data_IF_505729990871
#
_entry.id   IF_505729990871
#
_cell.length_a   1.000
_cell.length_b   1.000
_cell.length_c   1.000
_cell.angle_alpha   90.00
_cell.angle_beta   90.00
_cell.angle_gamma   90.00
#
_symmetry.space_group_name_H-M   'P 1'
#
loop_
_entity.id
_entity.type
_entity.pdbx_description
1 polymer ?
#
# COMPACT_ATOMS: atom_id res chain seq x y z
N UNK A 1 2.60 10.14 8.51
CA UNK A 1 2.84 8.95 9.76
C UNK A 1 2.79 9.30 10.74
N UNK A 2 2.36 8.35 11.66
CA UNK A 2 2.32 8.90 13.29
C UNK A 2 2.38 7.39 13.95
N UNK A 3 2.95 7.98 15.35
CA UNK A 3 3.58 6.70 16.12
C UNK A 3 2.14 5.98 16.96
N UNK A 4 2.23 4.56 17.67
CA UNK A 4 0.65 4.50 17.80
C UNK A 4 0.14 5.39 19.52
N UNK A 5 1.23 5.93 20.34
CA UNK A 5 1.08 7.11 21.43
C UNK A 5 0.62 8.61 20.53
N UNK A 6 0.73 8.85 19.22
CA UNK A 6 0.62 9.80 18.40
C UNK A 6 1.49 11.10 18.98
N UNK A 7 2.65 10.49 19.38
CA UNK A 7 3.78 11.67 19.78
C UNK A 7 4.31 12.08 18.76
N UNK A 8 5.19 10.98 18.22
CA UNK A 8 5.72 10.74 16.93
C UNK A 8 5.13 10.70 15.76
N UNK A 9 5.62 12.00 15.04
CA UNK A 9 4.67 12.85 13.69
C UNK A 9 6.15 12.84 12.56
N UNK A 10 5.96 12.32 11.32
CA UNK A 10 7.01 12.27 10.39
C UNK A 10 6.00 12.30 8.98
N UNK A 11 6.55 13.23 8.58
CA UNK A 11 6.16 13.41 6.79
C UNK A 11 7.06 12.58 5.84
N UNK A 12 7.00 12.17 4.99
CA UNK A 12 7.64 11.76 3.56
C UNK A 12 7.15 12.14 2.58
N UNK A 13 7.97 12.64 1.88
CA UNK A 13 7.42 12.81 0.28
C UNK A 13 8.36 12.51 -0.47
N UNK A 14 7.82 11.05 -1.20
CA UNK A 14 8.59 10.10 -1.99
C UNK A 14 8.36 9.92 -3.60
N UNK A 15 9.17 9.72 -4.23
CA UNK A 15 8.83 9.42 -5.46
C UNK A 15 9.34 7.76 -5.55
N UNK A 16 8.38 6.81 -6.44
CA UNK A 16 8.56 5.97 -6.28
C UNK A 16 8.52 5.29 -7.92
N UNK A 17 9.29 4.45 -8.09
CA UNK A 17 9.54 3.49 -9.33
C UNK A 17 9.00 2.01 -8.62
N UNK A 18 8.15 1.45 -9.72
CA UNK A 18 7.72 0.33 -9.95
C UNK A 18 7.69 -0.69 -11.17
N UNK A 19 8.55 -1.64 -10.90
CA UNK A 19 8.65 -2.25 -12.45
C UNK A 19 8.27 -4.21 -11.86
N UNK A 20 7.54 -4.09 -13.36
CA UNK A 20 7.17 -5.45 -12.61
C UNK A 20 8.47 -6.78 -13.64
N UNK A 21 8.71 -7.62 -12.30
CA UNK A 21 9.54 -8.29 -12.66
C UNK A 21 9.23 -9.93 -13.11
N UNK A 22 8.10 -10.52 -12.80
CA UNK A 22 7.61 -11.28 -13.25
C UNK A 22 5.71 -11.39 -13.33
N UNK A 23 5.22 -11.94 -14.71
CA UNK A 23 3.99 -12.41 -14.70
C UNK A 23 3.41 -13.48 -14.98
N UNK A 24 2.31 -14.17 -14.45
CA UNK A 24 1.66 -15.42 -14.95
C UNK A 24 0.44 -15.13 -15.22
N UNK A 25 0.16 -15.47 -15.96
CA UNK A 25 -1.31 -15.62 -16.94
C UNK A 25 -2.01 -16.98 -16.70
N UNK A 26 -3.02 -16.99 -15.76
CA UNK A 26 -4.24 -17.91 -16.24
C UNK A 26 -5.50 -17.57 -16.58
N UNK A 27 -5.78 -18.21 -17.36
CA UNK A 27 -7.36 -18.24 -18.41
C UNK A 27 -8.37 -16.96 -17.20
N UNK A 28 -8.27 -17.14 -15.92
CA UNK A 28 -9.17 -16.15 -15.21
C UNK A 28 -8.21 -15.25 -14.28
N UNK A 29 -6.91 -15.88 -14.33
CA UNK A 29 -5.80 -15.28 -13.19
C UNK A 29 -4.90 -14.57 -13.33
N UNK A 30 -4.47 -13.89 -12.76
CA UNK A 30 -2.88 -13.28 -13.10
C UNK A 30 -2.23 -13.28 -11.87
N UNK A 31 -1.21 -13.63 -11.69
CA UNK A 31 -0.06 -13.19 -10.72
C UNK A 31 0.99 -12.27 -10.95
N UNK A 32 1.59 -11.54 -10.27
CA UNK A 32 3.15 -10.60 -10.12
C UNK A 32 3.73 -10.86 -9.57
N UNK A 33 4.60 -10.18 -9.73
CA UNK A 33 5.98 -10.14 -8.40
C UNK A 33 6.47 -8.59 -8.94
N UNK A 34 6.72 -7.91 -8.93
CA UNK A 34 6.59 -6.41 -8.45
C UNK A 34 8.23 -5.73 -7.71
N UNK A 35 9.28 -5.30 -8.47
CA UNK A 35 10.29 -4.76 -7.51
C UNK A 35 9.80 -3.01 -7.08
N UNK A 36 9.78 -2.75 -6.23
CA UNK A 36 9.82 -1.25 -5.96
C UNK A 36 10.98 -0.95 -5.23
N UNK A 37 11.35 0.60 -5.49
CA UNK A 37 12.21 1.45 -4.99
C UNK A 37 11.40 3.17 -5.22
N UNK A 38 12.09 3.62 -3.83
CA UNK A 38 11.75 4.51 -3.36
C UNK A 38 13.20 5.55 -2.95
N UNK A 39 12.78 7.07 -3.11
CA UNK A 39 13.56 7.85 -2.75
C UNK A 39 12.80 9.09 -1.92
N UNK A 40 13.36 9.38 -1.15
CA UNK A 40 11.92 10.52 -0.43
C UNK A 40 12.55 11.45 0.72
N UNK A 41 11.80 12.61 0.92
CA UNK A 41 12.44 13.47 2.28
C UNK A 41 11.52 13.11 3.28
N UNK A 42 12.52 13.12 4.20
CA UNK A 42 11.37 12.80 5.82
C UNK A 42 11.95 13.76 6.62
N UNK A 43 11.31 14.58 7.24
CA UNK A 43 10.93 15.34 7.93
C UNK A 43 9.93 15.01 9.43
N UNK A 44 10.60 15.04 10.52
CA UNK A 44 9.72 14.58 12.29
C UNK A 44 9.75 15.76 13.24
N UNK A 45 9.15 15.06 14.18
CA UNK A 45 9.31 16.47 15.19
C UNK A 45 10.53 15.94 16.17
N UNK A 46 11.20 15.06 15.85
CA UNK A 46 12.20 14.25 16.57
C UNK A 46 13.35 14.67 16.39
N UNK A 47 13.49 15.37 14.79
CA UNK A 47 14.91 15.77 14.61
C UNK A 47 14.85 16.75 13.74
N UNK A 48 15.79 17.63 13.91
CA UNK A 48 15.91 19.01 12.77
C UNK A 48 16.09 18.94 11.76
N UNK A 49 15.72 19.43 11.04
CA UNK A 49 16.00 19.62 8.82
C UNK A 49 14.99 18.04 8.75
N UNK A 50 15.54 17.86 7.41
CA UNK A 50 15.34 16.80 6.26
C UNK A 50 16.34 15.78 6.15
N UNK A 51 16.16 14.51 6.30
CA UNK A 51 16.47 13.28 6.03
C UNK A 51 16.17 13.22 4.79
N UNK A 52 16.97 11.80 4.08
CA UNK A 52 17.11 11.42 2.59
C UNK A 52 16.48 9.92 2.90
N UNK A 53 15.72 9.29 2.83
CA UNK A 53 14.81 8.02 2.92
C UNK A 53 15.11 7.09 1.83
N UNK A 54 15.47 6.07 1.37
CA UNK A 54 15.08 5.00 0.71
C UNK A 54 14.75 3.96 0.94
N UNK A 55 14.03 3.18 0.05
CA UNK A 55 12.68 2.46 0.06
C UNK A 55 12.84 1.69 -0.61
N UNK A 56 13.83 0.43 -0.83
CA UNK A 56 13.75 -0.77 -1.59
C UNK A 56 12.69 -1.47 -1.26
N UNK A 57 11.73 -2.51 -2.13
CA UNK A 57 11.03 -3.44 -1.74
C UNK A 57 10.51 -4.53 -2.79
N UNK A 58 9.79 -5.57 -2.27
CA UNK A 58 9.30 -6.34 -3.52
C UNK A 58 7.70 -6.37 -3.20
N UNK A 59 7.08 -6.72 -4.23
CA UNK A 59 5.15 -7.10 -3.82
C UNK A 59 5.10 -8.03 -4.70
N UNK A 60 4.45 -9.08 -4.42
CA UNK A 60 3.67 -9.94 -4.81
C UNK A 60 1.91 -9.76 -4.73
N UNK A 61 1.10 -10.29 -5.91
CA UNK A 61 0.11 -9.96 -5.91
C UNK A 61 -1.09 -11.16 -6.36
N UNK A 62 -1.80 -11.88 -6.22
CA UNK A 62 -2.48 -12.49 -7.36
C UNK A 62 -4.38 -11.96 -7.11
N UNK A 63 -4.44 -12.46 -9.01
CA UNK A 63 -6.00 -12.15 -8.79
C UNK A 63 -6.66 -11.96 -9.36
N UNK A 64 -7.97 -12.62 -9.31
CA UNK A 64 -9.06 -13.36 -10.53
C UNK A 64 -10.03 -12.24 -10.78
N UNK A 65 -10.97 -12.34 -11.38
CA UNK A 65 -12.27 -11.87 -11.43
C UNK A 65 -13.09 -11.51 -10.45
N UNK A 66 -12.81 -12.09 -9.26
CA UNK A 66 -13.33 -11.89 -8.05
C UNK A 66 -12.31 -11.58 -6.28
N UNK A 67 -11.57 -12.32 -7.17
CA UNK A 67 -10.39 -12.46 -5.38
C UNK A 67 -9.24 -11.77 -6.14
N UNK A 68 -8.58 -11.23 -4.60
CA UNK A 68 -7.28 -10.39 -4.54
C UNK A 68 -6.62 -10.66 -3.60
N UNK A 69 -5.50 -11.37 -3.81
CA UNK A 69 -4.09 -10.94 -2.62
C UNK A 69 -3.16 -10.35 -2.97
N UNK A 70 -2.85 -9.80 -1.87
CA UNK A 70 -1.19 -9.29 -2.63
C UNK A 70 -0.52 -8.92 -0.88
N UNK A 71 0.61 -8.86 -1.32
CA UNK A 71 1.66 -9.21 0.10
C UNK A 71 3.14 -7.97 -0.18
N UNK A 72 3.48 -7.09 0.44
CA UNK A 72 4.24 -6.15 0.35
C UNK A 72 5.40 -6.10 1.01
N UNK A 73 6.78 -6.23 0.98
CA UNK A 73 7.70 -5.42 2.18
C UNK A 73 8.83 -4.51 1.22
N UNK A 74 8.81 -3.61 2.44
CA UNK A 74 9.64 -2.31 2.03
C UNK A 74 10.69 -1.93 2.93
N UNK A 75 11.93 -1.67 2.45
CA UNK A 75 12.68 -1.21 3.82
C UNK A 75 13.49 0.10 3.63
N UNK A 76 12.68 0.79 4.75
CA UNK A 76 12.29 2.23 4.76
C UNK A 76 13.28 3.30 5.58
N UNK A 77 14.23 3.43 5.13
CA UNK A 77 15.84 3.69 5.68
C UNK A 77 16.11 4.98 5.74
N UNK A 78 16.12 5.81 6.47
CA UNK A 78 16.87 7.47 6.61
C UNK A 78 17.97 6.92 7.77
N UNK A 79 18.97 7.87 7.95
CA UNK A 79 20.17 7.72 8.90
C UNK A 79 19.42 7.90 10.58
N UNK A 80 19.39 6.96 11.20
CA UNK A 80 19.12 6.65 12.38
C UNK A 80 18.04 6.45 12.52
N UNK A 81 16.85 6.37 11.37
CA UNK A 81 15.59 5.79 11.26
C UNK A 81 15.06 5.02 10.51
N UNK A 82 14.30 4.06 11.14
CA UNK A 82 13.71 2.29 10.80
C UNK A 82 12.72 2.16 10.31
N UNK A 83 11.58 2.60 9.16
CA UNK A 83 10.45 2.50 9.30
C UNK A 83 10.42 1.36 7.96
N UNK A 84 10.98 0.04 8.12
CA UNK A 84 10.57 -1.40 7.33
C UNK A 84 9.13 -1.74 7.39
N UNK A 85 8.13 -1.78 6.71
CA UNK A 85 7.09 -1.83 6.10
C UNK A 85 6.75 -3.40 5.93
N UNK A 86 5.55 -3.89 6.12
CA UNK A 86 5.18 -5.35 5.72
C UNK A 86 3.67 -5.01 5.86
N UNK A 87 3.16 -5.28 4.79
CA UNK A 87 1.61 -5.36 4.58
C UNK A 87 1.18 -7.05 4.03
N UNK A 88 0.30 -7.08 4.39
CA UNK A 88 -0.64 -8.30 3.75
C UNK A 88 -2.17 -7.57 3.11
N UNK A 89 -2.71 -8.25 1.74
CA UNK A 89 -4.00 -7.51 1.50
C UNK A 89 -4.51 -8.70 1.17
N UNK A 90 -5.81 -8.71 1.35
CA UNK A 90 -7.13 -9.70 0.81
C UNK A 90 -8.19 -8.96 0.67
N UNK A 91 -9.17 -9.84 -0.54
CA UNK A 91 -10.56 -9.12 -0.99
C UNK A 91 -11.13 -9.73 -1.81
N UNK A 92 -12.47 -9.57 -1.95
CA UNK A 92 -12.99 -9.75 -2.84
C UNK A 92 -14.14 -8.89 -4.03
N UNK A 93 -14.37 -9.25 -4.96
CA UNK A 93 -15.61 -8.14 -5.43
C UNK A 93 -17.04 -8.48 -5.05
N UNK A 94 -17.88 -8.18 -5.39
CA UNK A 94 -19.35 -8.30 -5.11
C UNK A 94 -20.07 -9.02 -6.35
N UNK A 95 -19.63 -8.94 -7.16
CA UNK A 95 -20.12 -9.27 -8.60
C UNK A 95 -18.86 -9.19 -9.73
N UNK A 96 -19.16 -9.96 -10.59
CA UNK A 96 -18.50 -9.49 -12.34
C UNK A 96 -18.90 -8.71 -12.94
N UNK A 97 -18.45 -7.74 -13.34
CA UNK A 97 -18.80 -6.59 -14.29
C UNK A 97 -18.43 -6.84 -15.51
N UNK A 98 -18.74 -6.02 -16.45
CA UNK A 98 -17.92 -5.83 -18.05
C UNK A 98 -17.00 -4.56 -17.64
N UNK A 99 -16.28 -4.02 -18.37
CA UNK A 99 -15.04 -3.09 -18.73
C UNK A 99 -15.80 -1.79 -18.79
N UNK A 100 -17.09 -1.41 -19.02
CA UNK A 100 -17.55 -0.40 -19.15
C UNK A 100 -18.33 0.00 -17.35
N UNK A 101 -18.64 -0.81 -16.81
CA UNK A 101 -18.81 -0.55 -14.76
C UNK A 101 -18.04 -0.52 -14.26
N UNK A 102 -18.50 0.03 -12.98
CA UNK A 102 -17.20 0.03 -11.83
C UNK A 102 -17.68 -1.05 -11.16
N UNK A 103 -16.82 -1.85 -10.75
CA UNK A 103 -16.47 -2.57 -9.91
C UNK A 103 -16.14 -2.26 -8.88
N UNK A 104 -16.96 -2.60 -7.69
CA UNK A 104 -16.53 -2.82 -6.46
C UNK A 104 -15.89 -4.14 -5.42
N UNK A 105 -15.36 -3.56 -4.56
CA UNK A 105 -14.21 -4.40 -4.07
C UNK A 105 -14.59 -4.18 -2.71
N UNK A 106 -14.04 -5.38 -1.65
CA UNK A 106 -14.13 -5.04 0.14
C UNK A 106 -12.53 -5.35 -0.43
N UNK A 107 -11.90 -5.14 0.49
CA UNK A 107 -10.47 -5.44 1.00
C UNK A 107 -10.16 -5.17 2.36
N UNK A 108 -9.28 -6.05 2.51
CA UNK A 108 -8.80 -5.50 4.36
C UNK A 108 -7.38 -6.14 4.40
N UNK A 109 -6.28 -4.65 5.19
CA UNK A 109 -5.47 -4.52 4.53
C UNK A 109 -4.62 -4.79 6.21
N UNK A 110 -3.84 -5.81 6.60
CA UNK A 110 -3.22 -5.79 7.34
C UNK A 110 -1.88 -5.68 7.04
N UNK A 111 -1.34 -4.49 8.26
CA UNK A 111 -0.06 -3.81 8.09
C UNK A 111 1.01 -3.58 9.38
N UNK A 112 1.85 -3.82 9.47
CA UNK A 112 3.20 -3.00 10.19
C UNK A 112 4.18 -2.34 9.94
N UNK A 113 4.32 -1.60 10.58
CA UNK A 113 5.58 -0.52 10.22
C UNK A 113 6.34 0.00 11.36
N UNK A 114 7.80 -0.90 11.29
CA UNK A 114 8.59 -1.02 12.34
C UNK A 114 9.34 0.29 12.80
N UNK A 115 9.02 1.00 13.92
CA UNK A 115 9.89 2.30 14.51
C UNK A 115 8.77 3.21 14.46
N UNK A 116 7.53 2.66 14.05
CA UNK A 116 6.32 3.47 14.73
C UNK A 116 5.17 3.08 15.38
N UNK A 117 4.92 2.01 14.76
CA UNK A 117 4.14 1.29 15.92
C UNK A 117 4.39 -0.47 16.09
N UNK A 118 4.25 -0.97 16.92
CA UNK A 118 4.14 -2.02 17.40
C UNK A 118 3.20 -3.03 17.22
N UNK A 119 2.18 -2.63 16.62
CA UNK A 119 0.57 -3.04 16.47
C UNK A 119 0.62 -3.56 14.90
N UNK A 120 -0.03 -4.30 14.91
CA UNK A 120 -0.78 -4.92 13.43
C UNK A 120 -1.92 -3.96 12.98
N UNK A 121 -1.67 -2.94 12.44
CA UNK A 121 -2.84 -2.17 12.00
C UNK A 121 -3.63 -2.98 10.73
N UNK A 122 -5.35 -3.15 11.26
CA UNK A 122 -6.06 -3.65 10.09
C UNK A 122 -7.18 -2.60 9.54
N UNK A 123 -7.18 -2.72 8.56
CA UNK A 123 -8.04 -1.43 7.62
C UNK A 123 -8.89 -2.16 6.76
N UNK A 124 -9.88 -2.31 6.83
CA UNK A 124 -11.23 -2.55 5.86
C UNK A 124 -11.14 -1.37 5.12
N UNK A 125 -11.45 -1.45 4.00
CA UNK A 125 -11.19 -0.43 2.52
C UNK A 125 -12.35 -0.48 1.69
N UNK A 126 -13.15 -0.18 1.10
CA UNK A 126 -13.25 -0.01 -0.32
C UNK A 126 -13.13 0.47 -1.69
N UNK A 127 -13.18 -0.45 -2.55
CA UNK A 127 -12.37 -0.35 -3.84
C UNK A 127 -13.03 -0.19 -4.54
N UNK A 128 -13.11 0.84 -5.64
CA UNK A 128 -14.10 0.95 -6.45
C UNK A 128 -13.03 0.77 -8.27
N UNK A 129 -13.56 0.35 -9.30
CA UNK A 129 -12.48 0.11 -10.50
C UNK A 129 -13.37 0.29 -11.56
N UNK A 130 -13.19 1.75 -12.03
CA UNK A 130 -14.17 1.37 -13.61
C UNK A 130 -12.92 1.99 -14.87
N UNK A 131 -12.71 1.45 -15.69
CA UNK A 131 -11.84 1.26 -16.79
C UNK A 131 -10.51 2.17 -16.46
N UNK A 132 -10.65 3.23 -15.96
CA UNK A 132 -9.16 4.50 -16.05
C UNK A 132 -8.86 4.64 -14.57
N UNK A 133 -10.18 4.51 -13.52
CA UNK A 133 -10.15 5.52 -11.85
C UNK A 133 -9.90 3.97 -11.67
N UNK A 134 -9.14 4.43 -10.21
CA UNK A 134 -9.21 3.45 -9.28
C UNK A 134 -9.11 4.56 -8.28
N UNK A 135 -10.13 3.84 -7.29
CA UNK A 135 -10.15 4.76 -5.98
C UNK A 135 -10.51 3.49 -4.69
N UNK A 136 -9.59 3.72 -3.51
CA UNK A 136 -9.86 3.05 -2.53
C UNK A 136 -9.91 4.38 -1.38
N UNK A 137 -10.49 4.10 -0.47
CA UNK A 137 -11.50 4.53 0.86
C UNK A 137 -11.47 3.41 1.77
N UNK A 138 -10.60 3.57 2.98
CA UNK A 138 -10.37 2.65 4.26
C UNK A 138 -10.04 3.74 5.65
N UNK A 139 -10.86 2.80 7.00
CA UNK A 139 -10.42 3.91 7.49
C UNK A 139 -9.61 2.43 8.81
N UNK A 140 -8.41 2.52 9.44
CA UNK A 140 -7.96 1.81 10.05
C UNK A 140 -8.39 1.62 11.58
N UNK A 141 -8.19 0.43 11.97
CA UNK A 141 -8.28 0.46 13.91
C UNK A 141 -7.52 1.57 14.57
N UNK A 142 -7.19 2.58 14.19
CA UNK A 142 -6.62 3.36 15.01
C UNK A 142 -7.27 5.07 14.57
N UNK A 143 -8.45 4.97 13.56
CA UNK A 143 -9.27 5.37 13.49
C UNK A 143 -8.52 7.00 12.23
N UNK A 144 -7.81 5.98 11.34
CA UNK A 144 -6.64 7.03 10.25
C UNK A 144 -7.57 6.41 9.20
N UNK A 145 -7.76 7.65 8.74
CA UNK A 145 -8.57 7.69 7.21
C UNK A 145 -7.25 7.54 6.17
N UNK A 146 -7.48 6.09 5.14
CA UNK A 146 -6.71 6.16 4.03
C UNK A 146 -7.89 6.28 2.95
N UNK A 147 -6.57 6.97 1.68
CA UNK A 147 -6.98 7.46 0.51
C UNK A 147 -5.91 7.20 -0.65
N UNK A 148 -6.94 6.22 -1.85
CA UNK A 148 -5.62 6.23 -2.90
C UNK A 148 -6.39 6.16 -4.21
N UNK A 149 -5.99 7.09 -4.62
CA UNK A 149 -6.38 7.27 -6.01
C UNK A 149 -5.58 7.24 -7.37
N UNK A 150 -5.65 6.33 -8.26
CA UNK A 150 -5.00 6.01 -9.70
C UNK A 150 -5.44 6.13 -10.54
N UNK A 151 -5.34 7.06 -11.76
CA UNK A 151 -5.81 7.18 -13.01
C UNK A 151 -4.74 6.46 -13.92
N UNK A 152 -5.18 5.54 -14.94
CA UNK A 152 -4.34 5.05 -15.84
C UNK A 152 -4.92 5.46 -17.56
N UNK A 153 -4.05 5.89 -18.33
CA UNK A 153 -4.05 6.63 -19.40
C UNK A 153 -3.76 5.34 -20.60
#
# INVERSE_FOLDING_TARGET
MRSDNGILRRTLVEATYTRLAKRWNGEHSQANIWLLAGVGALQGNDFAGTRTMLAPGISADYETTRLYVNATARLSRAPGINHDFASARAGFSFYETDYEETQPWFIVEARRMRGLSDKVEITPMLRLINKSYFVELGLNNSNQARFNFMYIF
#
